data_IF_161151714912
#
_entry.id   IF_161151714912
#
_cell.length_a   1.000
_cell.length_b   1.000
_cell.length_c   1.000
_cell.angle_alpha   90.00
_cell.angle_beta   90.00
_cell.angle_gamma   90.00
#
_symmetry.space_group_name_H-M   'P 1'
#
loop_
_entity.id
_entity.type
_entity.pdbx_description
1 polymer ?
#
# COMPACT_ATOMS: atom_id res chain seq x y z
N UNK A 1 -6.87 11.31 -16.06
CA UNK A 1 -6.81 9.74 -16.26
C UNK A 1 -7.35 10.15 -14.73
N UNK A 2 -8.21 8.87 -14.29
CA UNK A 2 -8.39 8.42 -12.96
C UNK A 2 -7.27 7.74 -12.23
N UNK A 3 -6.60 8.32 -10.86
CA UNK A 3 -5.99 7.39 -10.32
C UNK A 3 -6.79 6.18 -9.66
N UNK A 4 -5.85 4.75 -9.71
CA UNK A 4 -6.92 4.05 -8.82
C UNK A 4 -7.29 4.07 -7.46
N UNK A 5 -7.97 3.72 -6.88
CA UNK A 5 -8.43 3.47 -5.31
C UNK A 5 -7.34 2.47 -5.37
N UNK A 6 -6.32 2.65 -3.64
CA UNK A 6 -5.80 1.44 -3.34
C UNK A 6 -5.76 1.45 -1.59
N UNK A 7 -5.12 -0.17 -1.67
CA UNK A 7 -4.88 -0.11 0.53
C UNK A 7 -3.84 -0.55 0.27
N UNK A 8 -3.04 0.20 1.84
CA UNK A 8 -1.53 -0.45 2.36
C UNK A 8 -1.97 -0.94 3.42
N UNK A 9 -1.81 -2.08 3.27
CA UNK A 9 -1.63 -3.70 4.16
C UNK A 9 -0.16 -3.30 5.27
N UNK A 10 -0.53 -3.09 6.23
CA UNK A 10 0.22 -2.76 7.37
C UNK A 10 -0.43 -2.62 9.00
N UNK A 11 0.83 -2.62 9.90
CA UNK A 11 -0.31 -2.46 11.41
C UNK A 11 1.01 -1.71 12.20
N UNK A 12 -0.02 -1.48 13.03
CA UNK A 12 0.82 0.35 13.95
C UNK A 12 2.04 -0.16 14.49
N UNK A 13 2.85 0.74 14.78
CA UNK A 13 4.23 0.78 14.90
C UNK A 13 5.08 -0.09 14.47
N UNK A 14 4.71 -0.02 12.77
CA UNK A 14 5.73 -1.23 12.05
C UNK A 14 6.43 0.16 11.58
N UNK A 15 7.88 0.51 11.21
CA UNK A 15 8.16 1.30 10.68
C UNK A 15 8.85 1.23 9.28
N UNK A 16 8.72 -0.06 9.06
CA UNK A 16 8.60 -0.01 7.46
C UNK A 16 7.28 0.55 6.91
N UNK A 17 6.05 0.32 7.29
CA UNK A 17 4.85 0.31 6.98
C UNK A 17 5.16 1.94 6.84
N UNK A 18 5.22 2.79 7.60
CA UNK A 18 5.63 4.25 7.78
C UNK A 18 6.84 5.03 7.21
N UNK A 19 7.68 4.14 6.61
CA UNK A 19 8.07 4.52 5.82
C UNK A 19 7.95 4.50 4.23
N UNK A 20 6.51 3.40 4.04
CA UNK A 20 6.33 3.21 2.59
C UNK A 20 5.34 4.28 2.53
N UNK A 21 4.43 4.53 3.66
CA UNK A 21 3.50 5.74 3.74
C UNK A 21 3.85 7.12 3.32
N UNK A 22 5.59 7.53 3.72
CA UNK A 22 5.94 8.84 3.34
C UNK A 22 6.71 8.55 1.75
N UNK A 23 6.75 7.16 1.53
CA UNK A 23 7.04 7.54 -0.61
C UNK A 23 5.78 7.65 -1.09
N UNK A 24 4.76 7.18 -0.69
CA UNK A 24 3.20 7.57 -1.14
C UNK A 24 2.40 9.06 -0.90
N UNK A 25 3.10 9.24 -0.06
CA UNK A 25 2.73 11.02 0.63
C UNK A 25 2.26 11.65 -0.56
N UNK A 26 3.32 12.12 -1.33
CA UNK A 26 3.29 12.92 -2.45
C UNK A 26 2.07 12.89 -3.69
N UNK A 27 2.03 11.37 -3.57
CA UNK A 27 0.95 11.10 -4.55
C UNK A 27 -0.60 11.35 -4.19
N UNK A 28 -1.01 10.95 -2.41
CA UNK A 28 -2.01 11.48 -1.90
C UNK A 28 -2.22 13.09 -2.27
N UNK A 29 -1.43 13.96 -1.70
CA UNK A 29 -1.35 14.99 -1.78
C UNK A 29 -1.95 15.60 -3.12
N UNK A 30 -1.95 14.47 -4.37
CA UNK A 30 -2.13 14.69 -5.28
C UNK A 30 -3.42 14.00 -5.84
N UNK A 31 -4.24 13.13 -4.90
CA UNK A 31 -5.08 12.53 -5.31
C UNK A 31 -5.65 11.21 -5.40
N UNK A 32 -4.30 10.67 -4.84
CA UNK A 32 -4.02 9.15 -4.63
C UNK A 32 -4.90 8.65 -3.27
N UNK A 33 -6.20 7.85 -3.73
CA UNK A 33 -7.10 7.41 -2.43
C UNK A 33 -6.13 6.34 -2.01
N UNK A 34 -5.75 6.66 -0.56
CA UNK A 34 -5.07 5.39 0.31
C UNK A 34 -5.69 4.94 1.17
N UNK A 35 -6.77 3.46 1.45
CA UNK A 35 -6.69 3.16 2.60
C UNK A 35 -5.73 2.36 3.36
N UNK A 36 -5.54 2.48 4.67
CA UNK A 36 -4.54 1.66 5.60
C UNK A 36 -5.68 0.42 5.76
N UNK A 37 -5.13 -0.33 6.09
CA UNK A 37 -5.47 -1.74 6.54
C UNK A 37 -4.41 -2.37 7.41
N UNK A 38 -5.01 -2.34 8.84
CA UNK A 38 -4.16 -2.93 9.84
C UNK A 38 -4.49 -4.58 9.69
N UNK A 39 -3.49 -5.68 9.53
CA UNK A 39 -3.54 -6.59 9.27
C UNK A 39 -3.84 -7.55 10.79
N UNK A 40 -3.45 -6.98 11.72
CA UNK A 40 -3.79 -7.65 12.92
C UNK A 40 -5.22 -7.43 13.32
N UNK A 41 -6.09 -7.06 12.76
CA UNK A 41 -7.70 -6.81 12.68
C UNK A 41 -8.51 -8.14 12.02
N UNK A 42 -7.43 -8.77 11.17
CA UNK A 42 -8.05 -10.04 10.52
C UNK A 42 -6.58 -11.07 10.08
N UNK A 43 -6.96 -12.25 10.90
CA UNK A 43 -6.06 -13.04 11.17
C UNK A 43 -6.10 -13.77 9.53
N UNK A 44 -6.89 -14.16 9.03
CA UNK A 44 -6.72 -14.11 7.29
C UNK A 44 -5.30 -13.30 6.41
N UNK A 45 -5.26 -11.78 7.03
CA UNK A 45 -4.45 -10.98 6.77
C UNK A 45 -3.44 -11.30 7.20
N UNK A 46 -3.09 -11.71 8.31
CA UNK A 46 -2.29 -12.12 9.31
C UNK A 46 -1.20 -13.30 8.63
N UNK A 47 -2.00 -14.13 8.03
CA UNK A 47 -1.76 -15.25 7.27
C UNK A 47 -0.86 -15.23 6.20
N UNK A 48 -1.32 -14.09 5.41
CA UNK A 48 -1.24 -13.80 3.90
C UNK A 48 -0.15 -13.03 3.78
N UNK A 49 -0.05 -11.89 4.96
CA UNK A 49 0.59 -10.37 4.73
C UNK A 49 1.84 -10.27 6.05
N UNK A 50 1.47 -11.11 7.15
CA UNK A 50 2.48 -10.82 8.30
C UNK A 50 3.87 -10.72 7.97
N UNK A 51 4.82 -11.37 6.79
CA UNK A 51 6.10 -11.40 6.51
C UNK A 51 5.88 -10.69 5.29
N UNK A 52 5.33 -9.76 4.77
CA UNK A 52 5.21 -9.21 3.67
C UNK A 52 5.33 -7.44 4.20
N UNK A 53 4.16 -7.26 4.84
CA UNK A 53 3.82 -5.55 5.43
C UNK A 53 5.12 -4.76 5.23
N UNK A 54 4.92 -3.68 4.47
CA UNK A 54 3.68 -2.93 3.36
C UNK A 54 3.65 -3.47 2.37
N UNK A 55 2.01 -3.90 2.25
CA UNK A 55 1.99 -4.06 0.84
C UNK A 55 1.07 -3.12 0.19
N UNK A 56 1.07 -2.60 -1.44
CA UNK A 56 0.39 -1.66 -2.08
C UNK A 56 -0.58 -2.49 -2.49
N UNK A 57 -1.87 -2.29 -2.18
CA UNK A 57 -2.92 -3.21 -2.97
C UNK A 57 -3.72 -2.26 -4.24
N UNK A 58 -4.09 -2.71 -5.41
CA UNK A 58 -5.11 -1.92 -6.02
C UNK A 58 -6.00 -2.41 -5.58
N UNK A 59 -7.65 -1.43 -5.80
CA UNK A 59 -8.90 -2.41 -5.43
C UNK A 59 -9.68 -1.98 -6.89
N UNK A 60 -9.15 -1.93 -7.75
CA UNK A 60 -9.93 -2.34 -9.20
C UNK A 60 -9.51 -3.74 -9.95
N UNK A 61 -8.31 -4.19 -9.19
CA UNK A 61 -7.20 -5.41 -9.88
C UNK A 61 -7.13 -6.28 -9.09
N UNK A 62 -7.14 -5.92 -7.95
CA UNK A 62 -6.07 -6.68 -6.61
C UNK A 62 -4.73 -6.72 -6.88
N UNK A 63 -4.04 -6.36 -7.78
CA UNK A 63 -2.35 -6.22 -8.23
C UNK A 63 -2.11 -5.46 -6.74
N UNK A 64 -0.88 -6.57 -6.65
CA UNK A 64 0.20 -5.58 -4.96
C UNK A 64 1.59 -5.49 -5.85
N UNK A 65 1.97 -4.67 -4.96
CA UNK A 65 3.41 -4.26 -4.75
C UNK A 65 3.66 -4.38 -3.57
N UNK A 66 4.92 -5.52 -3.16
CA UNK A 66 5.26 -5.82 -1.97
C UNK A 66 6.74 -4.76 -1.95
N UNK A 67 6.56 -4.43 -0.61
CA UNK A 67 8.21 -3.69 -0.32
C UNK A 67 9.11 -3.84 -0.23
N UNK A 68 10.39 -3.48 -0.58
CA UNK A 68 10.50 -2.05 -0.93
C UNK A 68 9.90 -1.71 -1.88
N UNK A 69 9.78 -0.16 -1.94
CA UNK A 69 9.21 0.60 -3.22
C UNK A 69 9.46 2.07 -3.49
N UNK A 70 10.03 2.44 -4.17
CA UNK A 70 10.75 4.31 -4.62
C UNK A 70 9.05 4.60 -5.22
N UNK A 71 8.76 5.80 -5.10
CA UNK A 71 7.86 6.62 -5.88
C UNK A 71 7.69 6.05 -7.32
N UNK A 72 8.83 6.12 -7.74
CA UNK A 72 9.03 5.94 -9.57
C UNK A 72 8.17 4.33 -9.85
N UNK A 73 8.21 3.42 -8.96
CA UNK A 73 7.55 2.26 -8.92
C UNK A 73 5.76 2.51 -8.70
N UNK A 74 5.94 3.00 -7.92
CA UNK A 74 4.15 3.06 -7.42
C UNK A 74 3.35 3.81 -8.65
N UNK A 75 4.26 4.85 -9.48
CA UNK A 75 3.54 5.76 -10.28
C UNK A 75 2.83 4.80 -11.50
N UNK A 76 4.69 3.67 -11.60
CA UNK A 76 4.53 2.76 -12.52
C UNK A 76 2.97 1.57 -12.13
N UNK A 77 3.10 0.91 -11.06
CA UNK A 77 2.45 0.27 -10.71
C UNK A 77 0.67 1.06 -11.03
N UNK A 78 0.71 2.15 -10.60
CA UNK A 78 -0.69 2.86 -10.97
C UNK A 78 -1.51 2.50 -12.44
N UNK A 79 -0.46 2.72 -13.22
CA UNK A 79 -0.76 2.95 -14.69
C UNK A 79 -1.13 1.65 -15.40
N UNK A 80 -0.82 0.40 -14.82
CA UNK A 80 -1.16 -0.64 -15.03
C UNK A 80 -2.37 -1.26 -15.22
#
# INVERSE_FOLDING_TARGET
MHLPECQLFGTLGCHLCEQAEAVMLPLVEHGLLVELLDIAENPEWVDDYGLRIPVLRRVDTGAELDWPFEIEQVVWFLRR
#
